data_IF_236628022961
#
_entry.id   IF_236628022961
#
_cell.length_a   1.000
_cell.length_b   1.000
_cell.length_c   1.000
_cell.angle_alpha   90.00
_cell.angle_beta   90.00
_cell.angle_gamma   90.00
#
_symmetry.space_group_name_H-M   'P 1'
#
loop_
_entity.id
_entity.type
_entity.pdbx_description
1 polymer ?
#
# COMPACT_ATOMS: atom_id res chain seq x y z
N UNK A 1 25.71 -1.25 -6.52
CA UNK A 1 23.99 -1.65 -6.35
C UNK A 1 24.04 -0.68 -5.17
N UNK A 2 22.48 -0.42 -5.72
CA UNK A 2 21.83 0.46 -4.55
C UNK A 2 21.37 0.02 -3.88
N UNK A 3 20.98 0.17 -2.28
CA UNK A 3 19.71 -0.37 -1.54
C UNK A 3 18.98 0.14 -1.40
N UNK A 4 17.62 -0.25 -2.02
CA UNK A 4 16.45 0.39 -1.94
C UNK A 4 15.22 0.97 -0.60
N UNK A 5 16.20 1.32 0.29
CA UNK A 5 15.13 1.83 1.76
C UNK A 5 13.80 2.40 1.44
N UNK A 6 13.51 3.34 0.40
CA UNK A 6 12.39 4.21 0.04
C UNK A 6 11.29 3.22 -0.48
N UNK A 7 11.79 2.13 -0.25
CA UNK A 7 10.18 0.56 -0.59
C UNK A 7 9.11 0.66 0.85
N UNK A 8 10.80 0.76 2.38
CA UNK A 8 10.29 -0.07 3.50
C UNK A 8 10.46 -1.30 3.32
N UNK A 9 10.92 -1.59 2.67
CA UNK A 9 11.91 -3.21 2.60
C UNK A 9 12.99 -3.24 2.83
N UNK A 10 13.76 -3.99 3.78
CA UNK A 10 15.22 -4.07 4.00
C UNK A 10 15.96 -4.84 3.21
N UNK A 11 15.33 -5.66 2.18
CA UNK A 11 16.60 -6.53 1.32
C UNK A 11 16.48 -6.81 -0.10
N UNK A 12 15.78 -4.99 -0.48
CA UNK A 12 15.75 -4.78 -1.96
C UNK A 12 17.07 -3.99 -2.10
N UNK A 13 17.93 -4.51 -2.59
CA UNK A 13 18.64 -3.96 -3.47
C UNK A 13 18.92 -3.89 -5.34
N UNK A 14 19.02 -3.20 -6.09
CA UNK A 14 19.14 -2.46 -7.28
C UNK A 14 20.28 -2.75 -8.22
N UNK A 15 20.57 -3.62 -9.21
CA UNK A 15 21.98 -3.73 -9.87
C UNK A 15 22.15 -2.16 -10.62
N UNK A 16 20.80 -1.68 -11.28
CA UNK A 16 20.41 -0.61 -12.21
C UNK A 16 18.97 -0.20 -12.32
N UNK A 17 18.78 0.89 -13.18
CA UNK A 17 17.35 1.03 -13.48
C UNK A 17 17.18 2.64 -12.50
N UNK A 18 18.61 3.04 -11.62
CA UNK A 18 18.62 4.26 -11.06
C UNK A 18 20.07 5.14 -11.59
N UNK A 19 19.77 6.60 -11.46
CA UNK A 19 20.76 7.49 -11.73
C UNK A 19 21.38 8.26 -10.20
N UNK A 20 22.54 8.30 -9.72
CA UNK A 20 23.04 9.05 -8.78
C UNK A 20 23.43 9.90 -9.01
N UNK A 21 23.02 11.54 -8.82
CA UNK A 21 23.14 12.94 -8.98
C UNK A 21 23.77 13.93 -7.97
N UNK A 22 24.78 14.56 -8.02
CA UNK A 22 25.20 15.22 -7.55
C UNK A 22 24.56 16.83 -7.09
N UNK A 23 23.31 16.92 -6.15
CA UNK A 23 22.41 18.35 -6.38
C UNK A 23 23.46 19.16 -5.35
N UNK A 24 23.81 20.39 -5.23
CA UNK A 24 24.00 21.47 -4.26
C UNK A 24 23.26 21.33 -2.88
N UNK A 25 21.92 20.53 -3.00
CA UNK A 25 21.50 20.44 -1.41
C UNK A 25 22.10 18.72 -0.71
N UNK A 26 22.91 18.16 -1.75
CA UNK A 26 23.18 16.45 -1.62
C UNK A 26 23.06 15.87 -2.61
N UNK A 27 23.58 14.79 -2.38
CA UNK A 27 23.73 13.42 -3.29
C UNK A 27 21.74 13.02 -3.83
N UNK A 28 21.47 12.41 -4.74
CA UNK A 28 20.10 12.43 -4.71
C UNK A 28 19.88 11.34 -5.95
N UNK A 29 18.78 10.48 -6.07
CA UNK A 29 18.80 9.42 -6.75
C UNK A 29 17.60 9.04 -7.56
N UNK A 30 17.71 9.40 -8.73
CA UNK A 30 16.64 9.16 -9.59
C UNK A 30 15.76 7.75 -10.25
N UNK A 31 14.93 7.24 -10.15
CA UNK A 31 14.85 6.10 -10.62
C UNK A 31 13.80 6.08 -12.09
N UNK A 32 14.64 5.09 -13.16
CA UNK A 32 13.69 5.24 -14.39
C UNK A 32 12.28 5.23 -14.15
N UNK A 33 11.86 3.32 -13.75
CA UNK A 33 10.34 3.33 -13.72
C UNK A 33 9.83 2.62 -12.27
N UNK A 34 9.48 3.81 -11.27
CA UNK A 34 9.02 3.24 -10.55
C UNK A 34 8.15 2.66 -10.02
N UNK A 35 6.94 2.66 -11.04
CA UNK A 35 6.22 1.64 -10.83
C UNK A 35 6.23 0.04 -11.66
N UNK A 36 6.81 -0.10 -12.29
CA UNK A 36 7.41 -1.06 -12.76
C UNK A 36 8.09 -1.86 -11.95
N UNK A 37 9.16 -0.59 -11.24
CA UNK A 37 9.74 -1.39 -10.13
C UNK A 37 8.95 -1.78 -9.13
N UNK A 38 8.06 -1.28 -8.38
CA UNK A 38 7.79 -1.68 -7.35
C UNK A 38 6.13 -3.11 -7.83
N UNK A 39 5.63 -3.03 -9.24
CA UNK A 39 5.21 -4.10 -9.46
C UNK A 39 5.83 -5.49 -9.83
N UNK A 40 7.60 -4.94 -9.95
CA UNK A 40 8.12 -6.47 -9.83
C UNK A 40 8.77 -6.66 -8.27
N UNK A 41 8.69 -5.96 -7.63
CA UNK A 41 8.88 -6.29 -6.27
C UNK A 41 7.62 -7.15 -5.56
N UNK A 42 6.80 -6.47 -5.81
CA UNK A 42 5.36 -7.20 -5.29
C UNK A 42 5.30 -8.14 -6.14
N UNK A 43 5.93 -8.64 -7.23
CA UNK A 43 5.40 -10.20 -7.51
C UNK A 43 6.09 -10.80 -7.13
N UNK A 44 7.83 -10.33 -6.97
CA UNK A 44 8.79 -11.12 -6.26
C UNK A 44 8.06 -11.64 -5.14
N UNK A 45 7.71 -10.78 -4.16
CA UNK A 45 7.40 -10.98 -2.64
C UNK A 45 5.89 -12.14 -2.33
N UNK A 46 5.25 -11.87 -3.60
CA UNK A 46 4.29 -12.91 -3.41
C UNK A 46 4.38 -14.14 -3.90
N UNK A 47 5.64 -14.33 -4.86
CA UNK A 47 6.35 -15.18 -5.54
C UNK A 47 6.98 -16.21 -4.30
N UNK A 48 7.44 -15.43 -3.38
CA UNK A 48 8.84 -16.06 -2.03
C UNK A 48 7.94 -17.16 -1.04
N UNK A 49 8.88 -17.91 -0.83
CA UNK A 49 8.43 -19.06 0.37
C UNK A 49 8.23 -18.48 1.56
N UNK A 50 7.65 -19.15 2.61
CA UNK A 50 7.29 -18.38 3.99
C UNK A 50 5.84 -17.93 4.00
N UNK A 51 5.56 -17.19 5.11
CA UNK A 51 4.23 -16.66 5.11
C UNK A 51 5.08 -14.70 4.45
N UNK A 52 4.18 -14.03 4.46
CA UNK A 52 4.31 -12.55 4.02
C UNK A 52 4.70 -11.76 5.83
N UNK A 53 5.82 -11.16 5.96
CA UNK A 53 5.73 -10.43 7.48
C UNK A 53 5.41 -8.83 7.07
N UNK A 54 5.34 -8.39 8.10
CA UNK A 54 4.13 -7.16 8.40
C UNK A 54 4.89 -5.78 7.66
N UNK A 55 6.10 -5.98 7.14
CA UNK A 55 6.32 -4.97 5.93
C UNK A 55 6.74 -5.20 4.95
N UNK A 56 6.24 -6.22 4.38
CA UNK A 56 5.55 -6.61 3.11
C UNK A 56 4.28 -6.97 3.06
N UNK A 57 3.65 -6.95 4.13
CA UNK A 57 2.08 -6.61 3.55
C UNK A 57 1.76 -5.29 3.55
N UNK A 58 2.21 -4.26 4.46
CA UNK A 58 2.30 -2.93 4.08
C UNK A 58 2.54 -2.06 2.79
N UNK A 59 3.69 -3.03 2.24
CA UNK A 59 4.35 -2.72 1.36
C UNK A 59 3.05 -2.91 0.42
N UNK A 60 2.80 -4.62 -0.02
CA UNK A 60 1.80 -4.83 -0.78
C UNK A 60 0.69 -3.91 -0.75
N UNK A 61 0.46 -3.74 0.33
CA UNK A 61 -1.06 -2.92 0.66
C UNK A 61 -0.60 -1.54 0.05
N UNK A 62 0.13 -1.14 0.03
CA UNK A 62 0.54 0.52 -0.66
C UNK A 62 0.32 0.43 -1.84
N UNK A 63 0.84 -0.28 -2.71
CA UNK A 63 0.92 -1.17 -3.56
C UNK A 63 -0.27 -0.72 -4.44
N UNK A 64 -1.29 -1.39 -3.81
CA UNK A 64 -2.13 -1.53 -4.12
C UNK A 64 -3.88 0.05 -3.88
N UNK A 65 -3.20 0.96 -3.14
CA UNK A 65 -3.48 1.80 -3.11
C UNK A 65 -4.80 1.75 -1.85
N UNK A 66 -4.78 0.81 -1.09
CA UNK A 66 -5.46 0.81 -0.03
C UNK A 66 -5.34 0.94 1.09
N UNK A 67 -6.52 1.51 2.06
CA UNK A 67 -6.49 1.59 3.35
C UNK A 67 -6.24 0.12 4.19
N UNK A 68 -5.81 0.42 5.82
CA UNK A 68 -6.02 -0.92 6.65
C UNK A 68 -7.52 -1.42 6.25
N UNK A 69 -8.23 -0.58 6.76
CA UNK A 69 -9.81 -1.13 6.76
C UNK A 69 -10.25 -1.92 5.29
N UNK A 70 -10.10 -0.96 4.52
CA UNK A 70 -9.87 -1.46 2.71
C UNK A 70 -9.65 -2.83 2.30
N UNK A 71 -8.20 -2.84 2.82
CA UNK A 71 -7.95 -4.67 2.62
C UNK A 71 -8.13 -5.55 4.00
N UNK A 72 -8.33 -5.03 4.50
CA UNK A 72 -9.24 -6.14 5.90
C UNK A 72 -10.66 -6.29 5.86
N UNK A 73 -11.37 -5.92 4.89
CA UNK A 73 -12.66 -6.22 4.18
C UNK A 73 -12.43 -7.02 3.24
N UNK A 74 -11.63 -6.54 2.42
CA UNK A 74 -11.05 -7.23 1.11
C UNK A 74 -10.91 -9.09 1.37
N UNK A 75 -9.74 -8.93 2.50
CA UNK A 75 -9.44 -10.35 2.68
C UNK A 75 -10.34 -10.92 4.09
N UNK A 76 -11.34 -9.91 4.53
CA UNK A 76 -12.55 -10.52 5.56
C UNK A 76 -11.64 -11.27 6.57
N UNK A 77 -11.38 -10.07 7.71
CA UNK A 77 -10.80 -9.84 8.23
C UNK A 77 -11.02 -8.92 9.04
N UNK A 78 -10.35 -8.03 10.71
CA UNK A 78 -10.83 -6.71 10.96
C UNK A 78 -9.49 -5.56 10.46
N UNK A 79 -9.67 -4.85 10.81
CA UNK A 79 -8.79 -3.64 10.64
C UNK A 79 -7.62 -3.95 11.50
N UNK A 80 -7.92 -4.43 12.97
CA UNK A 80 -7.21 -4.44 14.23
C UNK A 80 -6.79 -5.43 13.98
N UNK A 81 -6.70 -6.65 12.95
CA UNK A 81 -5.93 -7.94 12.67
C UNK A 81 -4.93 -8.04 11.89
N UNK A 82 -4.87 -6.63 10.77
CA UNK A 82 -4.19 -6.49 9.63
C UNK A 82 -3.09 -5.44 10.13
N UNK A 83 -3.98 -4.77 10.90
CA UNK A 83 -2.39 -3.71 12.14
C UNK A 83 -1.64 -4.05 12.81
N UNK A 84 -2.28 -5.56 12.72
CA UNK A 84 -1.72 -6.57 14.25
C UNK A 84 -0.07 -6.96 13.33
N UNK A 85 -0.27 -7.52 12.43
CA UNK A 85 0.39 -8.10 10.88
C UNK A 85 1.25 -7.04 10.68
N UNK A 86 0.66 -5.84 10.05
CA UNK A 86 1.74 -4.88 9.60
C UNK A 86 2.98 -4.31 10.39
N UNK A 87 2.46 -4.41 11.74
CA UNK A 87 3.20 -4.22 13.11
C UNK A 87 4.20 -5.25 13.48
N UNK A 88 4.33 -6.46 12.43
CA UNK A 88 4.81 -7.61 13.10
C UNK A 88 4.36 -8.30 14.62
N UNK A 89 3.15 -7.70 15.47
CA UNK A 89 3.03 -7.72 16.79
C UNK A 89 1.72 -9.13 16.60
N UNK A 90 1.61 -9.38 15.28
CA UNK A 90 1.13 -11.04 15.12
C UNK A 90 1.12 -11.69 13.45
N UNK A 91 1.61 -12.88 13.32
CA UNK A 91 1.46 -13.38 12.06
C UNK A 91 0.17 -13.34 11.15
N UNK A 92 0.65 -12.88 10.29
CA UNK A 92 -0.73 -13.30 9.17
C UNK A 92 -1.11 -15.16 8.90
N UNK A 93 -2.43 -15.20 8.64
CA UNK A 93 -2.85 -16.97 9.04
C UNK A 93 -2.74 -17.39 7.70
N UNK A 94 -2.62 -18.33 7.55
CA UNK A 94 -2.21 -18.93 6.33
C UNK A 94 -3.22 -19.17 4.89
N UNK A 95 -4.55 -18.99 5.40
CA UNK A 95 -5.39 -18.60 4.51
C UNK A 95 -5.90 -17.43 3.95
N UNK A 96 -4.93 -16.30 4.85
CA UNK A 96 -5.28 -15.13 4.47
C UNK A 96 -4.13 -14.47 3.45
N UNK A 97 -2.94 -15.09 4.02
CA UNK A 97 -1.62 -15.10 3.27
C UNK A 97 -1.66 -15.40 1.53
N UNK A 98 -2.82 -16.68 1.55
CA UNK A 98 -2.79 -17.49 0.28
C UNK A 98 -3.63 -16.62 -0.11
N UNK A 99 -4.76 -15.89 0.39
CA UNK A 99 -5.98 -14.70 -0.37
C UNK A 99 -4.98 -13.64 -0.53
N UNK A 100 -4.28 -13.03 0.29
CA UNK A 100 -3.65 -11.65 -0.50
C UNK A 100 -2.87 -12.05 -0.99
N UNK A 101 -1.62 -13.28 -1.26
CA UNK A 101 -1.01 -13.11 -2.84
C UNK A 101 -2.01 -13.34 -4.28
N UNK A 102 -2.93 -13.76 -3.82
CA UNK A 102 -4.18 -14.24 -4.99
C UNK A 102 -4.26 -13.17 -5.36
N UNK A 103 -4.74 -12.08 -4.33
CA UNK A 103 -5.17 -10.77 -5.16
C UNK A 103 -4.22 -9.80 -5.46
N UNK A 104 -3.35 -10.02 -5.28
CA UNK A 104 -1.87 -9.06 -5.54
C UNK A 104 -1.51 -9.18 -6.99
N UNK A 105 -1.27 -10.94 -7.38
CA UNK A 105 -1.40 -11.39 -8.59
C UNK A 105 -2.46 -10.94 -9.04
N UNK A 106 -3.79 -11.06 -8.81
CA UNK A 106 -4.63 -10.37 -10.20
C UNK A 106 -4.81 -8.87 -9.86
N UNK A 107 -4.45 -8.58 -9.34
CA UNK A 107 -3.98 -6.52 -9.14
C UNK A 107 -3.19 -6.46 -10.42
N UNK A 108 -1.98 -7.28 -10.88
CA UNK A 108 -0.97 -6.70 -12.12
C UNK A 108 -1.12 -7.85 -13.08
N UNK A 109 -1.99 -8.73 -12.99
CA UNK A 109 -2.50 -9.53 -13.99
C UNK A 109 -3.53 -9.09 -14.94
N UNK A 110 -3.91 -7.93 -14.21
CA UNK A 110 -5.48 -7.46 -15.17
C UNK A 110 -6.79 -7.69 -15.10
N UNK A 111 -6.65 -9.28 -13.83
CA UNK A 111 -7.84 -9.55 -13.62
C UNK A 111 -8.81 -8.75 -13.11
N UNK A 112 -9.88 -8.15 -14.11
CA UNK A 112 -10.95 -6.69 -14.10
C UNK A 112 -11.36 -7.33 -12.95
N UNK A 113 -12.19 -8.22 -12.01
CA UNK A 113 -12.87 -8.66 -11.23
C UNK A 113 -12.31 -8.25 -9.55
N UNK A 114 -11.08 -8.10 -9.69
CA UNK A 114 -10.38 -8.12 -8.87
C UNK A 114 -9.86 -6.31 -8.84
N UNK A 115 -9.61 -5.58 -10.02
CA UNK A 115 -8.97 -4.60 -9.94
C UNK A 115 -10.54 -3.71 -9.33
N UNK A 116 -11.69 -4.24 -10.16
CA UNK A 116 -12.69 -3.47 -9.40
C UNK A 116 -13.27 -3.62 -8.01
N UNK A 117 -13.01 -4.99 -7.45
CA UNK A 117 -13.20 -5.02 -6.25
C UNK A 117 -12.01 -4.07 -5.54
N UNK A 118 -10.96 -3.81 -5.92
CA UNK A 118 -10.29 -2.93 -5.14
C UNK A 118 -10.80 -1.11 -5.47
N UNK A 119 -10.84 -1.13 -6.66
CA UNK A 119 -11.68 0.31 -7.33
C UNK A 119 -12.38 0.58 -6.25
N UNK A 120 -13.40 0.07 -6.31
CA UNK A 120 -14.80 -0.08 -5.83
C UNK A 120 -14.91 0.76 -3.99
N UNK A 121 -13.58 0.10 -3.80
CA UNK A 121 -13.21 0.04 -1.74
C UNK A 121 -12.44 1.52 -1.33
N UNK A 122 -11.47 1.49 -2.40
CA UNK A 122 -10.78 2.82 -2.58
C UNK A 122 -11.68 3.93 -2.68
N UNK A 123 -12.47 3.56 -3.61
CA UNK A 123 -13.32 4.81 -4.19
C UNK A 123 -14.50 5.23 -2.36
N UNK A 124 -14.95 4.38 -1.96
CA UNK A 124 -15.20 4.40 -0.66
C UNK A 124 -14.46 5.35 0.38
N UNK A 125 -13.45 5.06 0.50
CA UNK A 125 -12.29 5.55 1.52
C UNK A 125 -12.19 7.03 1.26
N UNK A 126 -11.97 7.30 -0.40
CA UNK A 126 -11.59 8.54 -0.65
C UNK A 126 -13.19 9.32 -0.56
N UNK A 127 -14.08 8.89 -0.26
CA UNK A 127 -15.38 9.90 0.12
C UNK A 127 -15.64 9.43 1.47
N UNK A 128 -15.28 8.69 2.33
CA UNK A 128 -15.63 9.33 3.79
C UNK A 128 -13.95 10.00 4.21
N UNK A 129 -13.23 9.98 3.47
CA UNK A 129 -12.29 10.94 4.01
C UNK A 129 -12.61 12.40 3.64
N UNK A 130 -13.13 12.53 2.38
CA UNK A 130 -13.75 14.05 2.27
C UNK A 130 -15.00 14.61 2.16
N UNK A 131 -15.47 13.51 2.96
CA UNK A 131 -16.73 14.33 4.05
C UNK A 131 -16.44 15.49 4.62
N UNK A 132 -16.44 16.64 4.00
CA UNK A 132 -15.98 17.98 4.08
C UNK A 132 -17.46 18.63 5.48
N UNK A 133 -16.58 18.83 6.51
CA UNK A 133 -17.34 20.01 7.49
C UNK A 133 -17.31 21.04 7.23
N UNK A 134 -17.53 21.68 6.76
CA UNK A 134 -17.74 23.58 6.15
C UNK A 134 -18.18 24.14 7.83
N UNK A 135 -17.34 24.75 8.07
CA UNK A 135 -18.08 25.55 9.34
C UNK A 135 -18.44 26.91 8.81
N UNK A 136 -19.75 27.75 9.06
CA UNK A 136 -19.96 28.95 9.01
C UNK A 136 -20.35 29.82 10.25
N UNK A 137 -19.06 30.84 10.50
CA UNK A 137 -19.80 32.02 11.94
C UNK A 137 -20.58 32.67 11.54
N UNK A 138 -21.73 32.78 12.53
CA UNK A 138 -22.26 33.71 12.57
C UNK A 138 -23.38 34.24 13.88
N UNK A 139 -23.11 35.33 14.41
CA UNK A 139 -23.17 36.26 15.72
C UNK A 139 -22.85 35.60 16.70
N UNK A 140 -20.98 35.48 16.19
CA UNK A 140 -19.91 35.27 17.03
C UNK A 140 -20.11 33.38 17.34
N UNK A 141 -21.18 32.43 16.70
CA UNK A 141 -20.92 31.67 16.69
C UNK A 141 -21.04 30.56 15.58
N UNK A 142 -20.13 29.33 15.84
CA UNK A 142 -19.58 28.61 14.42
C UNK A 142 -21.26 27.50 14.47
N UNK A 143 -20.96 27.30 13.20
CA UNK A 143 -22.15 26.56 12.91
C UNK A 143 -21.85 25.50 11.93
N UNK A 144 -21.77 24.05 12.13
CA UNK A 144 -21.53 23.47 10.75
C UNK A 144 -22.33 23.64 9.49
N UNK A 145 -22.45 23.95 8.31
CA UNK A 145 -22.76 24.14 7.33
C UNK A 145 -22.38 23.11 6.14
N UNK A 146 -23.46 22.70 5.38
CA UNK A 146 -22.97 21.41 4.35
C UNK A 146 -21.64 21.60 3.30
#
# INVERSE_FOLDING_TARGET
MYHYVESGLDNIWLRNGYIEENTPYGPTVAFKDILGLHESISLAIVEQAGRLTGVEIRFLRRQMEMSQVSLAELIGVTDQSLALWEKGRAPITAPSDKLLRLIVKGHYSGQVTVRRAIDALNHRDQEDHAARLVFQESDKKWKAVG
#
